data_IF_972480386643
#
_entry.id   IF_972480386643
#
_cell.length_a   1.000
_cell.length_b   1.000
_cell.length_c   1.000
_cell.angle_alpha   90.00
_cell.angle_beta   90.00
_cell.angle_gamma   90.00
#
_symmetry.space_group_name_H-M   'P 1'
#
loop_
_entity.id
_entity.type
_entity.pdbx_description
1 polymer ?
#
# COMPACT_ATOMS: atom_id res chain seq x y z
N UNK A 1 26.32 66.91 26.73
CA UNK A 1 27.33 65.72 26.30
C UNK A 1 26.90 64.41 25.89
N UNK A 2 25.33 64.10 26.29
CA UNK A 2 24.82 62.99 25.95
C UNK A 2 24.96 62.55 24.22
N UNK A 3 25.06 63.95 23.35
CA UNK A 3 24.78 63.60 22.15
C UNK A 3 25.82 63.18 21.49
N UNK A 4 27.15 64.18 22.07
CA UNK A 4 28.49 63.38 21.30
C UNK A 4 28.98 62.24 21.10
N UNK A 5 28.31 61.15 22.72
CA UNK A 5 28.70 60.18 22.95
C UNK A 5 27.78 58.74 22.07
N UNK A 6 26.58 59.03 21.89
CA UNK A 6 25.54 58.31 20.67
C UNK A 6 26.21 58.77 19.11
N UNK A 7 26.89 59.50 18.75
CA UNK A 7 27.03 60.06 17.44
C UNK A 7 28.45 58.74 17.31
N UNK A 8 29.33 58.72 18.53
CA UNK A 8 30.68 57.98 18.51
C UNK A 8 30.05 56.44 18.55
N UNK A 9 29.11 56.12 19.02
CA UNK A 9 28.71 54.86 18.96
C UNK A 9 28.28 54.46 17.58
N UNK A 10 27.44 55.24 16.84
CA UNK A 10 26.97 55.10 15.52
C UNK A 10 28.14 55.03 14.54
N UNK A 11 29.15 55.85 14.60
CA UNK A 11 30.66 55.81 13.78
C UNK A 11 31.33 54.70 14.23
N UNK A 12 30.98 54.30 15.46
CA UNK A 12 32.30 52.80 15.66
C UNK A 12 31.27 51.52 15.32
N UNK A 13 30.02 51.43 15.40
CA UNK A 13 28.75 50.55 14.56
C UNK A 13 29.33 50.51 13.17
N UNK A 14 28.91 51.59 12.10
CA UNK A 14 29.08 52.12 11.15
C UNK A 14 30.56 51.49 10.50
N UNK A 15 31.86 52.02 11.50
CA UNK A 15 33.29 51.31 11.14
C UNK A 15 33.49 50.36 11.20
N UNK A 16 32.64 49.12 12.32
CA UNK A 16 32.63 47.67 12.45
C UNK A 16 31.73 47.16 11.09
N UNK A 17 30.72 47.37 10.91
CA UNK A 17 30.05 47.12 9.62
C UNK A 17 30.86 47.26 8.12
N UNK A 18 31.61 48.49 7.90
CA UNK A 18 32.39 48.83 7.06
C UNK A 18 33.65 47.67 6.64
N UNK A 19 33.99 47.29 8.06
CA UNK A 19 35.20 46.72 8.31
C UNK A 19 35.23 44.99 7.86
N UNK A 20 33.29 44.76 7.97
CA UNK A 20 32.89 43.73 7.55
C UNK A 20 32.96 43.17 6.34
N UNK A 21 34.12 43.26 5.48
CA UNK A 21 33.76 42.66 4.21
C UNK A 21 32.70 41.37 3.83
N UNK A 22 31.88 41.65 3.22
CA UNK A 22 30.43 40.90 3.64
C UNK A 22 31.25 39.83 2.36
N UNK A 23 31.53 38.57 3.37
CA UNK A 23 31.92 37.60 3.23
C UNK A 23 30.74 37.27 1.63
N UNK A 24 30.83 37.34 0.39
CA UNK A 24 29.87 36.80 -0.34
C UNK A 24 29.94 35.72 -0.49
N UNK A 25 29.34 34.57 -0.43
CA UNK A 25 28.97 33.09 -0.25
C UNK A 25 29.92 32.86 -1.54
N UNK A 26 30.70 31.72 -1.37
CA UNK A 26 31.49 31.01 -2.32
C UNK A 26 30.58 31.00 -3.46
N UNK A 27 30.77 31.26 -4.83
CA UNK A 27 30.14 31.14 -6.36
C UNK A 27 29.17 29.83 -6.26
N UNK A 28 30.19 28.51 -5.62
CA UNK A 28 29.59 27.41 -5.08
C UNK A 28 28.84 26.69 -4.02
N UNK A 29 28.42 27.90 -2.81
CA UNK A 29 27.40 27.51 -2.00
C UNK A 29 26.50 27.25 -1.85
N UNK A 30 25.58 28.30 -3.08
CA UNK A 30 23.86 27.88 -3.14
C UNK A 30 23.53 26.26 -4.06
N UNK A 31 25.07 26.04 -4.94
CA UNK A 31 24.80 24.76 -5.34
C UNK A 31 25.09 23.54 -4.89
N UNK A 32 26.15 24.06 -3.68
CA UNK A 32 26.38 22.46 -2.53
C UNK A 32 25.11 22.34 -1.44
N UNK A 33 24.66 23.43 -0.86
CA UNK A 33 23.08 23.68 -0.11
C UNK A 33 22.06 22.91 -1.26
N UNK A 34 21.78 23.54 -2.49
CA UNK A 34 21.06 22.73 -3.35
C UNK A 34 21.18 20.86 -3.87
N UNK A 35 22.50 20.93 -3.60
CA UNK A 35 22.53 19.62 -3.63
C UNK A 35 22.47 18.62 -2.64
N UNK A 36 22.84 19.13 -1.60
CA UNK A 36 22.71 18.49 0.05
C UNK A 36 21.17 18.50 0.18
N UNK A 37 20.08 19.35 -0.26
CA UNK A 37 18.68 19.60 0.20
C UNK A 37 18.16 18.54 -1.08
N UNK A 38 18.83 18.57 -2.22
CA UNK A 38 18.27 17.57 -2.94
C UNK A 38 18.44 16.01 -2.93
N UNK A 39 20.27 15.79 -2.28
CA UNK A 39 20.11 14.65 -2.00
C UNK A 39 19.11 14.08 -0.78
N UNK A 40 18.57 14.79 0.18
CA UNK A 40 18.02 14.63 1.42
C UNK A 40 16.37 14.76 0.78
N UNK A 41 16.55 15.39 0.13
CA UNK A 41 14.68 15.36 -0.58
C UNK A 41 14.27 14.12 -1.38
N UNK A 42 15.43 13.51 -2.26
CA UNK A 42 15.53 12.18 -3.46
C UNK A 42 15.04 11.39 -2.28
N UNK A 43 15.35 11.19 -0.95
CA UNK A 43 15.59 10.23 0.10
C UNK A 43 14.36 10.02 0.83
N UNK A 44 13.86 11.60 0.73
CA UNK A 44 12.52 11.65 1.40
C UNK A 44 11.30 11.24 0.27
N UNK A 45 11.21 11.47 -1.28
CA UNK A 45 10.45 11.51 -2.32
C UNK A 45 10.08 10.08 -2.54
N UNK A 46 8.61 10.72 -1.27
CA UNK A 46 7.90 9.97 -1.40
C UNK A 46 7.87 8.50 -2.16
N UNK A 47 8.10 7.54 -0.90
CA UNK A 47 8.26 6.30 -1.11
C UNK A 47 6.97 5.53 -1.66
N UNK A 48 6.89 5.37 -3.21
CA UNK A 48 5.35 4.80 -3.02
C UNK A 48 4.84 3.09 -2.74
N UNK A 49 4.47 3.24 -1.65
CA UNK A 49 4.18 2.30 -0.68
C UNK A 49 3.16 1.28 -1.96
N UNK A 50 2.85 0.89 -2.50
CA UNK A 50 2.07 -0.03 -2.78
C UNK A 50 0.95 -0.46 -1.99
N UNK A 51 -0.06 0.55 -1.97
CA UNK A 51 -1.15 0.40 -1.14
C UNK A 51 -1.75 -0.76 -0.82
N UNK A 52 -1.08 -1.80 -1.39
CA UNK A 52 -1.21 -3.33 -1.16
C UNK A 52 -0.15 -3.89 -1.23
N UNK A 53 0.93 -4.62 -0.30
CA UNK A 53 1.52 -5.50 -0.42
C UNK A 53 1.81 -7.02 -1.31
N UNK A 54 2.93 -7.13 -1.95
CA UNK A 54 2.90 -7.95 -2.75
C UNK A 54 1.90 -9.26 -2.04
N UNK A 55 2.59 -9.58 -0.77
CA UNK A 55 2.11 -10.82 -0.01
C UNK A 55 1.30 -10.81 0.44
N UNK A 56 0.16 -9.84 0.68
CA UNK A 56 -1.24 -9.20 0.93
C UNK A 56 -1.85 -9.96 -0.78
N UNK A 57 -1.67 -9.70 -1.71
CA UNK A 57 -1.73 -10.70 -2.84
C UNK A 57 -2.00 -11.92 -2.75
N UNK A 58 -0.71 -12.74 -2.46
CA UNK A 58 -0.53 -14.05 -2.45
C UNK A 58 -1.76 -14.83 -1.25
N UNK A 59 -1.91 -13.82 -0.60
CA UNK A 59 -2.33 -13.94 1.16
C UNK A 59 -4.09 -14.60 0.50
N UNK A 60 -4.08 -13.64 -0.91
CA UNK A 60 -5.67 -13.68 -1.31
C UNK A 60 -6.00 -14.73 -2.27
N UNK A 61 -5.10 -14.55 -3.02
CA UNK A 61 -4.78 -15.73 -4.15
C UNK A 61 -4.94 -17.23 -3.41
N UNK A 62 -4.39 -17.20 -2.21
CA UNK A 62 -4.07 -18.15 -1.71
C UNK A 62 -5.70 -18.91 -0.69
N UNK A 63 -6.19 -17.56 -0.08
CA UNK A 63 -7.99 -17.64 0.02
C UNK A 63 -8.40 -18.33 -0.77
N UNK A 64 -8.51 -17.51 -1.98
CA UNK A 64 -9.59 -17.79 -3.00
C UNK A 64 -9.45 -19.20 -3.73
N UNK A 65 -8.12 -19.73 -3.53
CA UNK A 65 -7.72 -21.28 -4.11
C UNK A 65 -8.20 -21.98 -3.08
N UNK A 66 -7.92 -21.71 -1.77
CA UNK A 66 -8.49 -22.56 -0.23
C UNK A 66 -9.87 -22.63 -0.69
N UNK A 67 -10.71 -21.36 -1.02
CA UNK A 67 -12.43 -21.57 -0.98
C UNK A 67 -12.78 -22.24 -2.32
N UNK A 68 -12.44 -22.50 -3.29
CA UNK A 68 -12.72 -23.12 -4.59
C UNK A 68 -12.69 -24.71 -4.62
N UNK A 69 -11.42 -24.95 -3.92
CA UNK A 69 -10.81 -26.07 -3.73
C UNK A 69 -11.88 -26.89 -2.63
N UNK A 70 -12.17 -26.41 -1.79
CA UNK A 70 -13.21 -26.36 -0.62
C UNK A 70 -14.39 -26.40 -1.00
N UNK A 71 -14.62 -25.76 -2.23
CA UNK A 71 -16.57 -26.02 -2.39
C UNK A 71 -16.28 -27.03 -3.90
N UNK A 72 -15.17 -27.21 -4.48
CA UNK A 72 -14.76 -28.37 -4.84
C UNK A 72 -14.76 -29.40 -4.31
N UNK A 73 -14.49 -29.75 -3.10
CA UNK A 73 -14.13 -31.24 -2.29
C UNK A 73 -15.60 -31.19 -1.78
N UNK A 74 -16.44 -30.11 -1.59
CA UNK A 74 -18.12 -30.57 -0.88
C UNK A 74 -19.45 -30.41 -1.64
N UNK A 75 -18.86 -29.86 -2.63
CA UNK A 75 -19.91 -30.10 -3.62
C UNK A 75 -19.08 -30.84 -5.04
N UNK A 76 -19.79 -31.83 -4.42
CA UNK A 76 -19.00 -33.17 -5.64
C UNK A 76 -20.06 -32.92 -6.92
N UNK A 77 -19.68 -32.67 -7.92
CA UNK A 77 -20.55 -33.03 -9.48
C UNK A 77 -20.70 -34.41 -9.12
N UNK A 78 -22.26 -34.66 -9.42
CA UNK A 78 -22.36 -36.04 -10.06
C UNK A 78 -21.77 -36.58 -11.17
N UNK A 79 -20.79 -37.44 -11.22
CA UNK A 79 -20.00 -38.06 -12.06
C UNK A 79 -20.89 -38.10 -13.76
N UNK A 80 -20.54 -37.86 -14.74
CA UNK A 80 -20.12 -38.82 -15.69
C UNK A 80 -18.87 -39.85 -15.53
N UNK A 81 -18.96 -41.11 -15.45
CA UNK A 81 -18.19 -42.27 -14.77
C UNK A 81 -16.72 -41.90 -14.70
N UNK A 82 -16.13 -41.82 -13.78
CA UNK A 82 -14.39 -41.84 -13.89
C UNK A 82 -14.28 -42.64 -12.47
N UNK A 83 -13.43 -43.68 -12.37
CA UNK A 83 -13.17 -43.94 -11.16
C UNK A 83 -12.30 -43.44 -10.14
N UNK A 84 -12.69 -44.04 -8.75
CA UNK A 84 -12.66 -43.14 -6.89
C UNK A 84 -11.51 -42.71 -6.48
N UNK A 85 -11.28 -42.07 -6.40
CA UNK A 85 -10.21 -41.87 -4.86
C UNK A 85 -10.97 -41.70 -3.87
N UNK A 86 -10.69 -42.06 -2.89
CA UNK A 86 -11.67 -41.58 -1.24
C UNK A 86 -10.71 -41.46 -0.49
N UNK A 87 -10.73 -40.22 0.31
CA UNK A 87 -10.06 -39.61 1.38
C UNK A 87 -11.25 -39.20 2.53
N UNK A 88 -11.81 -40.30 3.04
CA UNK A 88 -12.13 -40.59 4.27
C UNK A 88 -11.81 -40.34 6.01
N UNK A 89 -11.31 -38.80 6.45
CA UNK A 89 -10.91 -38.87 7.29
C UNK A 89 -11.74 -37.13 8.18
N UNK A 90 -13.20 -36.98 7.81
CA UNK A 90 -14.02 -35.86 8.16
C UNK A 90 -15.37 -36.39 8.80
N UNK A 91 -15.48 -37.34 9.69
CA UNK A 91 -16.74 -38.09 9.95
C UNK A 91 -17.54 -37.62 10.93
N UNK A 92 -17.15 -36.75 12.16
CA UNK A 92 -17.58 -37.09 12.95
C UNK A 92 -17.32 -35.24 14.05
N UNK A 93 -18.07 -34.46 12.92
CA UNK A 93 -18.41 -33.00 13.80
C UNK A 93 -19.96 -32.85 13.68
N UNK A 94 -20.67 -32.62 14.71
CA UNK A 94 -22.11 -32.23 15.04
C UNK A 94 -22.90 -31.29 14.33
N UNK A 95 -21.36 -30.18 14.11
CA UNK A 95 -22.14 -28.73 13.31
C UNK A 95 -22.25 -29.21 11.75
N UNK A 96 -21.45 -30.20 11.23
CA UNK A 96 -21.75 -31.12 9.60
C UNK A 96 -22.69 -31.47 9.76
N UNK A 97 -23.31 -31.98 10.60
CA UNK A 97 -25.25 -32.70 10.41
C UNK A 97 -25.97 -31.65 10.10
N UNK A 98 -26.11 -30.64 10.84
CA UNK A 98 -26.89 -29.34 10.79
C UNK A 98 -26.61 -28.64 9.50
N UNK A 99 -25.53 -28.56 8.99
CA UNK A 99 -25.50 -28.18 7.88
C UNK A 99 -25.63 -28.80 6.40
N UNK A 100 -25.08 -30.20 6.40
CA UNK A 100 -25.70 -30.88 5.49
C UNK A 100 -27.27 -31.51 5.13
N UNK A 101 -27.87 -31.12 6.36
CA UNK A 101 -28.92 -31.69 6.18
C UNK A 101 -29.74 -30.56 5.19
N UNK A 102 -29.47 -29.08 4.59
CA UNK A 102 -29.76 -28.10 4.16
C UNK A 102 -28.83 -28.98 2.49
N UNK A 103 -29.93 -29.28 1.86
CA UNK A 103 -29.40 -29.46 0.74
C UNK A 103 -29.32 -28.38 -0.44
N UNK A 104 -27.87 -27.75 -0.53
CA UNK A 104 -27.75 -26.14 -1.14
C UNK A 104 -27.67 -26.64 -2.21
N UNK A 105 -28.51 -26.41 -3.08
CA UNK A 105 -28.32 -26.16 -4.53
C UNK A 105 -27.34 -25.80 -5.53
N UNK A 106 -26.57 -27.44 -6.27
CA UNK A 106 -25.26 -26.61 -7.14
C UNK A 106 -25.47 -25.66 -7.95
N UNK A 107 -26.46 -25.35 -8.11
CA UNK A 107 -26.05 -23.67 -9.06
C UNK A 107 -26.18 -22.22 -7.49
N UNK A 108 -26.24 -22.36 -6.94
CA UNK A 108 -25.81 -22.00 -5.63
C UNK A 108 -24.02 -21.93 -5.63
N UNK A 109 -24.05 -23.11 -5.70
CA UNK A 109 -22.37 -23.00 -5.40
C UNK A 109 -21.56 -22.45 -6.46
N UNK A 110 -22.37 -22.72 -7.98
CA UNK A 110 -21.36 -22.08 -9.05
C UNK A 110 -21.58 -20.48 -9.25
N UNK A 111 -22.87 -20.33 -8.71
CA UNK A 111 -23.20 -18.55 -8.46
C UNK A 111 -22.66 -18.05 -7.64
N UNK A 112 -21.83 -18.35 -6.14
CA UNK A 112 -20.87 -17.99 -5.57
C UNK A 112 -19.66 -17.14 -6.13
N UNK A 113 -19.31 -18.90 -6.79
CA UNK A 113 -17.80 -19.19 -6.88
C UNK A 113 -17.58 -18.13 -7.83
N UNK A 114 -18.48 -17.93 -9.07
CA UNK A 114 -18.33 -16.90 -10.01
C UNK A 114 -18.15 -15.21 -9.41
N UNK A 115 -19.00 -15.42 -8.26
CA UNK A 115 -19.36 -14.04 -7.46
C UNK A 115 -18.39 -13.71 -6.92
N UNK A 116 -17.41 -14.72 -6.48
CA UNK A 116 -15.72 -14.31 -5.53
C UNK A 116 -15.07 -14.24 -6.23
N UNK A 117 -15.01 -15.01 -7.79
CA UNK A 117 -13.70 -14.84 -8.75
C UNK A 117 -14.27 -12.97 -9.19
N UNK A 118 -15.64 -12.79 -9.35
CA UNK A 118 -15.42 -11.39 -9.89
C UNK A 118 -15.25 -10.46 -9.10
N UNK A 119 -15.73 -10.58 -7.91
CA UNK A 119 -14.77 -9.58 -7.02
C UNK A 119 -13.59 -9.21 -6.78
N UNK A 120 -12.37 -10.81 -7.03
CA UNK A 120 -11.59 -10.50 -6.91
C UNK A 120 -10.97 -9.56 -8.34
N UNK A 121 -11.46 -9.44 -9.21
CA UNK A 121 -11.07 -9.13 -10.56
C UNK A 121 -11.68 -7.46 -10.31
N UNK A 122 -12.99 -7.51 -9.68
CA UNK A 122 -13.41 -5.50 -9.26
C UNK A 122 -12.55 -4.90 -8.55
N UNK A 123 -12.01 -5.62 -7.69
CA UNK A 123 -11.32 -4.84 -6.18
C UNK A 123 -10.03 -4.54 -6.74
N UNK A 124 -9.31 -4.86 -7.72
CA UNK A 124 -7.74 -4.14 -8.25
C UNK A 124 -8.41 -3.68 -9.37
N UNK A 125 -9.40 -3.25 -9.89
CA UNK A 125 -9.95 -2.50 -11.06
C UNK A 125 -10.42 -1.36 -10.99
N UNK A 126 -10.80 -1.53 -9.40
CA UNK A 126 -11.82 -0.37 -8.76
C UNK A 126 -10.16 0.74 -8.47
N UNK A 127 -9.72 -0.26 -7.49
CA UNK A 127 -8.30 0.35 -6.60
C UNK A 127 -7.52 1.04 -7.77
N UNK A 128 -7.44 0.89 -9.44
CA UNK A 128 -6.38 1.17 -10.08
C UNK A 128 -7.33 2.07 -10.68
N UNK A 129 -8.88 2.71 -10.53
CA UNK A 129 -9.12 3.64 -10.95
C UNK A 129 -9.24 5.07 -10.20
N UNK A 130 -9.34 4.72 -8.63
CA UNK A 130 -8.91 5.75 -7.46
C UNK A 130 -7.56 5.95 -7.52
N UNK A 131 -6.71 5.28 -7.54
CA UNK A 131 -5.31 5.47 -7.55
C UNK A 131 -5.06 6.99 -9.43
N UNK A 132 -5.46 6.50 -9.62
CA UNK A 132 -5.28 7.58 -11.16
C UNK A 132 -5.92 9.24 -11.06
N UNK A 133 -7.59 8.59 -9.86
CA UNK A 133 -7.98 10.47 -9.50
C UNK A 133 -6.51 11.26 -8.96
N UNK A 134 -5.88 10.39 -7.93
CA UNK A 134 -5.53 10.71 -6.77
C UNK A 134 -4.05 11.75 -6.53
N UNK A 135 -4.11 12.05 -8.26
CA UNK A 135 -2.65 12.66 -8.68
C UNK A 135 -2.96 14.03 -9.84
N UNK A 136 -4.59 14.21 -9.74
CA UNK A 136 -4.55 15.58 -10.28
C UNK A 136 -4.50 16.68 -9.07
#
# INVERSE_FOLDING_TARGET
MKENEAKQLEHLVAKAMQKSTLESPSLQFTNKVMAAINAEQHSVAVRYRPLIPIYIWIAIAALVVGFTSYIWFVVQPTPLDLPTFSFNFMENNLLSKKVAAMSIPKITGYAVMLLALMLCIQIPMLKRYFDKRQFV
#
